data_IF_164201022739
#
_entry.id   IF_164201022739
#
_cell.length_a   1.000
_cell.length_b   1.000
_cell.length_c   1.000
_cell.angle_alpha   90.00
_cell.angle_beta   90.00
_cell.angle_gamma   90.00
#
_symmetry.space_group_name_H-M   'P 1'
#
loop_
_entity.id
_entity.type
_entity.pdbx_description
1 polymer ?
#
# COMPACT_ATOMS: atom_id res chain seq x y z
N UNK A 1 6.29 7.96 26.57
CA UNK A 1 4.87 8.00 25.28
C UNK A 1 4.91 6.93 24.27
N UNK A 2 3.80 6.27 24.31
CA UNK A 2 3.48 5.11 23.62
C UNK A 2 3.53 5.35 22.19
N UNK A 3 3.82 4.34 21.28
CA UNK A 3 4.11 4.04 19.58
C UNK A 3 3.25 4.12 19.25
N UNK A 4 3.03 3.84 17.53
CA UNK A 4 1.91 4.35 16.68
C UNK A 4 1.73 2.72 15.94
N UNK A 5 0.64 2.07 15.65
CA UNK A 5 1.10 1.08 14.59
C UNK A 5 -0.48 1.29 13.82
N UNK A 6 -0.29 1.81 12.36
CA UNK A 6 -0.99 1.96 11.34
C UNK A 6 -1.43 0.67 10.71
N UNK A 7 -2.70 0.43 10.55
CA UNK A 7 -3.09 -1.12 10.39
C UNK A 7 -3.27 -0.52 8.30
N UNK A 8 -3.33 -1.10 7.56
CA UNK A 8 -3.70 -0.87 6.01
C UNK A 8 -4.10 -2.01 5.67
N UNK A 9 -3.81 -3.13 6.26
CA UNK A 9 -3.41 -4.45 5.52
C UNK A 9 -5.47 -5.18 5.70
N UNK A 10 -5.73 -5.89 4.60
CA UNK A 10 -6.95 -6.47 4.74
C UNK A 10 -6.46 -7.72 4.59
N UNK A 11 -7.27 -8.72 5.41
CA UNK A 11 -7.01 -10.57 5.83
C UNK A 11 -8.20 -11.42 4.96
N UNK A 12 -7.28 -11.33 4.36
CA UNK A 12 -8.28 -13.09 3.82
C UNK A 12 -9.23 -14.15 4.06
N UNK A 13 -8.33 -14.52 5.19
CA UNK A 13 -8.35 -15.81 6.10
C UNK A 13 -9.74 -15.21 7.53
N UNK A 14 -9.34 -16.10 8.27
CA UNK A 14 -9.82 -15.93 10.07
C UNK A 14 -9.47 -14.57 10.80
N UNK A 15 -10.12 -14.18 11.68
CA UNK A 15 -9.66 -13.08 12.21
C UNK A 15 -8.50 -13.26 13.10
N UNK A 16 -7.21 -12.16 12.54
CA UNK A 16 -6.14 -12.30 12.82
C UNK A 16 -5.87 -11.95 14.79
N UNK A 17 -5.16 -12.79 15.39
CA UNK A 17 -4.89 -12.90 16.62
C UNK A 17 -3.90 -11.52 16.78
N UNK A 18 -4.29 -10.70 17.50
CA UNK A 18 -3.88 -8.89 18.34
C UNK A 18 -3.25 -9.69 19.74
N UNK A 19 -1.98 -9.05 20.03
CA UNK A 19 -1.41 -9.26 21.24
C UNK A 19 -1.89 -7.89 22.28
N UNK A 20 -2.95 -7.90 22.68
CA UNK A 20 -3.24 -7.24 23.24
C UNK A 20 -2.07 -6.82 24.58
N UNK A 21 -1.84 -7.49 25.58
CA UNK A 21 -1.25 -7.31 26.64
C UNK A 21 0.04 -6.08 26.20
N UNK A 22 0.86 -6.64 25.22
CA UNK A 22 1.88 -5.60 24.31
C UNK A 22 1.31 -4.21 23.78
N UNK A 23 0.14 -4.05 23.20
CA UNK A 23 -0.68 -3.14 22.87
C UNK A 23 -1.22 -2.30 24.40
N UNK A 24 -1.27 -2.75 25.09
CA UNK A 24 -1.86 -1.88 27.00
C UNK A 24 -0.54 -1.97 27.42
N UNK A 25 0.25 -2.37 27.78
CA UNK A 25 1.57 -1.84 28.19
C UNK A 25 2.92 -1.80 27.55
N UNK A 26 2.66 -1.51 26.57
CA UNK A 26 3.25 -0.53 25.49
C UNK A 26 3.01 0.73 25.45
N UNK A 27 1.53 1.10 25.50
CA UNK A 27 1.03 2.05 25.40
C UNK A 27 0.75 2.47 23.88
N UNK A 28 0.57 1.72 23.21
CA UNK A 28 0.19 1.69 21.52
C UNK A 28 -1.32 2.16 21.23
N UNK A 29 -0.90 2.83 20.24
CA UNK A 29 -2.37 3.84 19.82
C UNK A 29 -2.40 2.84 18.53
N UNK A 30 -3.82 2.22 18.21
CA UNK A 30 -3.73 1.60 17.16
C UNK A 30 -4.56 2.38 15.81
N UNK A 31 -4.39 2.36 14.88
CA UNK A 31 -5.15 3.14 13.80
C UNK A 31 -5.69 2.41 12.52
N UNK A 32 -6.66 1.73 12.41
CA UNK A 32 -6.81 1.57 10.66
C UNK A 32 -6.53 2.50 9.65
N UNK A 33 -6.43 1.88 8.89
CA UNK A 33 -6.59 3.07 7.43
C UNK A 33 -7.62 2.41 6.56
N UNK A 34 -8.12 3.11 6.12
CA UNK A 34 -9.24 2.58 4.95
C UNK A 34 -8.90 3.94 3.83
N UNK A 35 -8.20 3.52 2.65
CA UNK A 35 -8.35 4.20 1.64
C UNK A 35 -7.32 5.29 2.06
N UNK A 36 -7.64 6.73 1.95
CA UNK A 36 -6.74 7.97 1.70
C UNK A 36 -7.28 8.84 1.95
N UNK A 37 -6.98 9.74 3.11
CA UNK A 37 -7.45 10.88 3.52
C UNK A 37 -8.03 12.18 2.32
N UNK A 38 -9.42 12.10 2.20
CA UNK A 38 -9.59 13.31 1.24
C UNK A 38 -8.93 14.78 1.35
N UNK A 39 -8.28 15.03 -0.49
CA UNK A 39 -7.70 16.18 -0.40
C UNK A 39 -5.51 16.03 0.49
N UNK A 40 -5.67 16.46 1.40
CA UNK A 40 -4.96 16.32 2.21
C UNK A 40 -3.55 15.00 1.84
N UNK A 41 -4.13 13.87 1.40
CA UNK A 41 -3.02 12.89 1.64
C UNK A 41 -2.81 12.81 -0.30
N UNK A 42 -4.09 13.22 -1.05
CA UNK A 42 -3.06 13.64 -2.51
C UNK A 42 -2.63 15.23 -2.58
N UNK A 43 -2.69 15.99 -1.91
CA UNK A 43 -1.92 17.36 -2.03
C UNK A 43 -0.39 16.92 -1.45
N UNK A 44 -0.13 15.98 -0.18
CA UNK A 44 1.37 15.25 0.34
C UNK A 44 1.48 14.92 -0.63
N UNK A 45 1.13 13.84 -1.78
CA UNK A 45 1.58 13.23 -2.69
C UNK A 45 1.91 14.10 -3.76
N UNK A 46 1.21 14.59 -4.28
CA UNK A 46 1.66 15.64 -5.22
C UNK A 46 2.62 16.72 -5.38
N UNK A 47 3.18 17.36 -3.84
CA UNK A 47 4.01 18.25 -3.19
C UNK A 47 5.32 17.06 -3.57
N UNK A 48 5.22 16.08 -3.00
CA UNK A 48 6.58 14.77 -3.10
C UNK A 48 6.86 14.72 -4.50
N UNK A 49 6.08 14.21 -5.32
CA UNK A 49 5.84 13.68 -6.71
C UNK A 49 6.75 15.20 -7.73
N UNK A 50 5.71 16.34 -7.46
CA UNK A 50 6.49 17.74 -8.35
C UNK A 50 7.73 18.02 -7.71
N UNK A 51 8.36 17.93 -6.90
CA UNK A 51 9.36 18.46 -6.15
C UNK A 51 10.48 17.09 -6.58
N UNK A 52 10.17 16.15 -7.28
CA UNK A 52 10.52 15.19 -7.54
C UNK A 52 12.09 14.25 -5.74
N UNK A 53 11.36 14.44 -4.86
CA UNK A 53 11.62 13.65 -3.66
C UNK A 53 11.54 12.20 -3.50
N UNK A 54 10.64 11.81 -4.20
CA UNK A 54 10.47 10.12 -4.26
C UNK A 54 10.22 10.17 -6.09
N UNK A 55 11.01 8.70 -6.24
CA UNK A 55 11.10 8.06 -7.74
C UNK A 55 9.96 6.80 -7.49
N UNK A 56 8.87 6.96 -8.17
CA UNK A 56 7.72 5.81 -8.12
C UNK A 56 8.24 5.20 -9.40
N UNK A 57 9.15 5.46 -10.34
CA UNK A 57 9.11 4.50 -11.09
C UNK A 57 9.88 3.53 -10.70
N UNK A 58 10.61 3.23 -9.80
CA UNK A 58 11.38 2.28 -8.87
C UNK A 58 10.45 0.90 -8.70
N UNK A 59 9.09 1.47 -8.54
CA UNK A 59 8.22 0.78 -8.10
C UNK A 59 7.68 -0.67 -9.04
N UNK A 60 7.68 0.38 -10.16
CA UNK A 60 7.29 -0.20 -11.61
C UNK A 60 7.92 -1.64 -11.80
N UNK A 61 7.57 -2.64 -12.17
CA UNK A 61 8.53 -4.39 -12.44
C UNK A 61 8.23 -4.31 -13.64
N UNK A 62 6.73 -3.62 -14.22
CA UNK A 62 6.31 -4.84 -15.21
C UNK A 62 5.91 -3.61 -16.09
N UNK A 63 6.10 -2.96 -17.99
CA UNK A 63 5.49 -2.44 -18.21
C UNK A 63 5.01 -3.01 -19.67
N UNK A 64 3.46 -3.06 -20.01
CA UNK A 64 3.15 -3.84 -21.11
C UNK A 64 2.50 -3.15 -21.69
N UNK A 65 1.61 -3.35 -22.59
CA UNK A 65 0.59 -2.59 -23.64
C UNK A 65 -0.81 -3.51 -23.52
N UNK A 66 -1.71 -2.55 -23.27
CA UNK A 66 -3.28 -3.25 -23.17
C UNK A 66 -3.71 -4.35 -23.30
N UNK A 67 -3.36 -4.79 -24.53
CA UNK A 67 -3.62 -5.68 -25.34
C UNK A 67 -3.23 -7.12 -24.43
N UNK A 68 -2.22 -6.96 -23.66
CA UNK A 68 -1.47 -8.04 -22.93
C UNK A 68 -2.00 -7.69 -21.87
N UNK A 69 -3.41 -7.40 -21.63
CA UNK A 69 -4.25 -7.33 -19.77
C UNK A 69 -4.51 -8.67 -19.25
N UNK A 70 -5.26 -10.16 -20.22
CA UNK A 70 -4.62 -11.10 -19.03
C UNK A 70 -3.19 -11.89 -18.59
N UNK A 71 -2.40 -11.29 -19.46
CA UNK A 71 -0.90 -11.68 -18.91
C UNK A 71 -0.37 -10.97 -17.67
N UNK A 72 -0.78 -9.44 -17.85
CA UNK A 72 -0.69 -8.80 -16.77
C UNK A 72 -1.59 -9.19 -15.54
N UNK A 73 -2.46 -9.54 -15.22
CA UNK A 73 -3.28 -9.98 -14.55
C UNK A 73 -2.70 -10.93 -13.33
N UNK A 74 -2.38 -11.94 -14.80
CA UNK A 74 -1.93 -13.73 -13.91
C UNK A 74 -0.58 -13.30 -13.60
N UNK A 75 0.07 -11.99 -13.69
CA UNK A 75 1.35 -12.35 -13.70
C UNK A 75 1.12 -11.52 -11.93
N UNK A 76 0.58 -10.83 -11.63
CA UNK A 76 -0.32 -10.13 -10.83
C UNK A 76 -0.70 -11.50 -9.42
N UNK A 77 -1.16 -11.41 -9.41
CA UNK A 77 -1.95 -13.08 -9.02
C UNK A 77 -0.83 -13.97 -8.66
N UNK A 78 -0.10 -14.56 -9.39
CA UNK A 78 1.34 -15.46 -8.83
C UNK A 78 2.05 -14.43 -7.95
N UNK A 79 2.14 -13.10 -7.90
CA UNK A 79 2.99 -12.53 -6.84
C UNK A 79 4.31 -12.23 -7.38
N UNK A 80 4.48 -12.88 -8.63
CA UNK A 80 5.91 -12.70 -9.28
C UNK A 80 6.18 -11.06 -10.12
N UNK A 81 5.60 -10.02 -9.42
CA UNK A 81 5.19 -8.33 -9.73
C UNK A 81 5.67 -7.81 -8.10
N UNK A 82 6.01 -6.40 -8.39
CA UNK A 82 5.34 -5.48 -7.76
C UNK A 82 4.17 -4.65 -8.29
N UNK A 83 4.60 -4.01 -9.34
CA UNK A 83 3.76 -3.04 -9.93
C UNK A 83 3.89 -3.51 -11.83
N UNK A 84 2.72 -3.40 -12.33
CA UNK A 84 2.35 -3.84 -13.47
C UNK A 84 1.55 -2.40 -14.15
N UNK A 85 1.83 -1.62 -14.99
CA UNK A 85 1.65 -1.02 -15.65
C UNK A 85 1.02 -0.97 -16.90
N UNK A 86 -0.28 -0.92 -17.87
CA UNK A 86 -0.95 -1.18 -18.50
C UNK A 86 -0.57 0.00 -19.61
N UNK A 87 0.37 0.49 -20.89
CA UNK A 87 0.24 1.66 -21.60
C UNK A 87 -1.34 1.23 -22.84
N UNK A 88 -1.60 2.72 -23.27
CA UNK A 88 -2.69 2.38 -24.45
C UNK A 88 -2.60 3.03 -25.05
#
# INVERSE_FOLDING_TARGET
MGGYVNVLSVYGGGTPEVPMNEVVFRYLHLKGINGRKMWSTWDTMHDLLSRNLIDVDKVITHRMGIESFEQAVQLAMEGNCGKVVLDF
#
